data_IF_428784782468
#
_entry.id   IF_428784782468
#
_cell.length_a   1.000
_cell.length_b   1.000
_cell.length_c   1.000
_cell.angle_alpha   90.00
_cell.angle_beta   90.00
_cell.angle_gamma   90.00
#
_symmetry.space_group_name_H-M   'P 1'
#
loop_
_entity.id
_entity.type
_entity.pdbx_description
1 polymer ?
#
# COMPACT_ATOMS: atom_id res chain seq x y z
N UNK A 1 -8.09 24.22 -1.00
CA UNK A 1 -9.13 23.64 -0.87
C UNK A 1 -8.65 22.12 -0.40
N UNK A 2 -9.12 21.81 1.13
CA UNK A 2 -9.03 20.68 1.86
C UNK A 2 -9.29 19.45 0.90
N UNK A 3 -8.53 18.85 0.92
CA UNK A 3 -8.82 17.63 0.10
C UNK A 3 -9.66 16.39 1.25
N UNK A 4 -10.98 15.86 0.86
CA UNK A 4 -11.22 15.12 2.21
C UNK A 4 -10.07 14.13 1.57
N UNK A 5 -9.70 13.02 2.87
CA UNK A 5 -9.14 12.24 2.83
C UNK A 5 -10.21 11.12 3.49
N UNK A 6 -10.16 10.48 2.35
CA UNK A 6 -11.55 9.50 2.64
C UNK A 6 -10.62 8.05 2.99
N UNK A 7 -11.07 7.35 3.84
CA UNK A 7 -11.15 5.84 3.73
C UNK A 7 -10.69 5.15 2.24
N UNK A 8 -10.21 4.01 2.42
CA UNK A 8 -9.83 3.31 1.27
C UNK A 8 -11.05 2.94 0.75
N UNK A 9 -11.41 2.66 -0.07
CA UNK A 9 -12.91 2.57 -0.84
C UNK A 9 -13.17 0.70 -1.25
N UNK A 10 -14.16 0.51 -0.64
CA UNK A 10 -14.76 -1.26 -0.97
C UNK A 10 -15.89 -0.81 -1.66
N UNK A 11 -16.12 -1.38 -2.92
CA UNK A 11 -17.05 -1.26 -3.17
C UNK A 11 -17.83 -2.18 -2.91
N UNK A 12 -19.38 -2.09 -2.66
CA UNK A 12 -20.37 -2.57 -1.78
C UNK A 12 -21.02 -3.81 -2.98
N UNK A 13 -21.18 -3.60 -4.08
CA UNK A 13 -21.50 -4.51 -5.66
C UNK A 13 -21.01 -3.79 -7.02
N UNK A 14 -21.22 -4.85 -7.62
CA UNK A 14 -20.97 -4.80 -9.12
C UNK A 14 -22.07 -4.51 -10.06
N UNK A 15 -21.81 -3.92 -10.87
CA UNK A 15 -22.68 -3.86 -12.25
C UNK A 15 -23.31 -5.05 -12.60
N UNK A 16 -24.41 -5.37 -13.48
CA UNK A 16 -25.10 -6.57 -14.06
C UNK A 16 -24.55 -7.12 -15.43
N UNK A 17 -23.68 -6.06 -16.35
CA UNK A 17 -23.25 -6.04 -17.53
C UNK A 17 -22.21 -5.42 -17.83
N UNK A 18 -21.86 -5.49 -18.99
CA UNK A 18 -20.40 -4.15 -19.87
C UNK A 18 -21.65 -2.96 -20.06
N UNK A 19 -23.10 -2.94 -20.16
CA UNK A 19 -23.60 -1.55 -20.67
C UNK A 19 -24.51 -1.46 -19.40
N UNK A 20 -24.03 -2.36 -18.14
CA UNK A 20 -24.97 -1.91 -17.10
C UNK A 20 -23.65 -1.23 -15.90
N UNK A 21 -23.00 -0.53 -16.19
CA UNK A 21 -21.57 -0.61 -14.88
C UNK A 21 -22.35 0.19 -13.85
N UNK A 22 -21.43 0.31 -12.40
CA UNK A 22 -20.97 1.17 -11.70
C UNK A 22 -19.97 1.67 -11.78
N UNK A 23 -20.25 3.54 -12.25
CA UNK A 23 -19.08 4.25 -12.22
C UNK A 23 -18.57 5.11 -10.92
N UNK A 24 -17.59 4.87 -10.29
CA UNK A 24 -17.21 5.46 -9.50
C UNK A 24 -16.39 6.17 -10.17
N UNK A 25 -16.34 8.05 -10.23
CA UNK A 25 -15.64 8.98 -10.85
C UNK A 25 -15.81 10.68 -10.11
N UNK A 26 -14.34 10.80 -9.89
CA UNK A 26 -14.59 12.53 -9.56
C UNK A 26 -15.29 13.11 -10.27
N UNK A 27 -15.60 14.47 -9.31
CA UNK A 27 -16.52 15.05 -10.00
C UNK A 27 -15.72 16.23 -10.77
N UNK A 28 -16.66 16.08 -11.72
CA UNK A 28 -15.57 17.28 -13.30
C UNK A 28 -15.22 18.58 -12.73
N UNK A 29 -13.87 18.31 -12.97
CA UNK A 29 -13.05 19.66 -12.52
C UNK A 29 -12.57 19.72 -10.97
N UNK A 30 -12.71 18.40 -10.51
CA UNK A 30 -12.75 18.17 -8.87
C UNK A 30 -10.85 17.68 -9.03
N UNK A 31 -9.88 17.56 -8.10
CA UNK A 31 -9.10 16.92 -7.75
C UNK A 31 -9.28 16.15 -6.47
N UNK A 32 -9.41 14.82 -6.50
CA UNK A 32 -10.44 13.50 -5.61
C UNK A 32 -9.09 12.36 -5.37
N UNK A 33 -8.58 12.97 -3.67
CA UNK A 33 -7.29 11.96 -3.94
C UNK A 33 -8.13 10.71 -2.04
N UNK A 34 -7.55 10.25 -2.76
CA UNK A 34 -7.80 8.76 -1.60
C UNK A 34 -6.43 8.39 -2.00
N UNK A 35 -5.86 8.07 -0.08
CA UNK A 35 -4.96 7.73 0.15
C UNK A 35 -4.58 6.40 0.86
N UNK A 36 -3.61 5.77 1.30
CA UNK A 36 -3.56 4.62 2.11
C UNK A 36 -3.13 5.29 3.28
N UNK A 37 -3.05 6.53 3.23
CA UNK A 37 -2.10 6.80 4.72
C UNK A 37 -3.14 7.65 5.47
N UNK A 38 -2.42 7.72 6.86
CA UNK A 38 -3.20 9.08 7.37
C UNK A 38 -1.71 9.79 8.10
N UNK A 39 -2.05 11.68 8.63
CA UNK A 39 -1.88 12.62 8.98
C UNK A 39 -1.70 12.31 10.39
N UNK A 40 -0.19 12.23 10.53
CA UNK A 40 0.31 11.97 12.13
C UNK A 40 0.81 13.05 12.74
N UNK A 41 0.61 13.68 13.67
CA UNK A 41 1.17 14.69 14.87
C UNK A 41 1.86 14.05 15.88
N UNK A 42 2.00 15.11 16.76
CA UNK A 42 3.00 14.48 18.12
C UNK A 42 4.40 13.99 18.16
N UNK A 43 5.06 14.04 17.06
CA UNK A 43 6.42 14.17 16.81
C UNK A 43 7.08 14.92 18.02
N UNK A 44 8.13 14.07 18.39
CA UNK A 44 9.32 14.71 19.66
C UNK A 44 10.49 14.79 18.55
N UNK A 45 10.98 16.13 19.09
CA UNK A 45 12.24 16.13 18.83
C UNK A 45 13.49 15.20 19.58
N UNK A 46 14.39 14.76 18.35
CA UNK A 46 15.42 14.46 19.48
C UNK A 46 17.04 14.40 19.21
N UNK A 47 17.53 14.46 17.84
CA UNK A 47 18.34 15.54 17.66
C UNK A 47 18.56 16.33 16.33
N UNK A 48 19.20 17.32 15.86
CA UNK A 48 18.81 17.58 15.18
C UNK A 48 18.12 18.26 14.17
N UNK A 49 17.73 17.66 12.36
CA UNK A 49 16.80 16.89 11.99
C UNK A 49 15.73 16.00 12.29
N UNK A 50 16.05 15.13 13.28
CA UNK A 50 15.85 13.74 13.57
C UNK A 50 14.86 13.90 14.68
N UNK A 51 13.36 13.55 14.26
CA UNK A 51 12.35 13.52 15.22
C UNK A 51 11.78 12.02 15.46
N UNK A 52 11.08 11.62 16.73
CA UNK A 52 10.26 10.40 16.63
C UNK A 52 8.94 10.50 16.97
N UNK A 53 8.09 9.60 16.64
CA UNK A 53 6.95 9.16 16.73
C UNK A 53 6.58 7.69 17.56
N UNK A 54 5.32 8.23 18.58
CA UNK A 54 5.42 6.62 19.22
C UNK A 54 3.90 6.50 18.68
N UNK A 55 3.35 5.24 18.58
CA UNK A 55 2.11 4.70 17.88
C UNK A 55 1.65 3.80 19.05
N UNK A 56 0.55 3.60 19.12
CA UNK A 56 0.34 1.86 20.13
C UNK A 56 -0.40 1.22 18.43
N UNK A 57 -0.38 -0.08 18.44
CA UNK A 57 -0.49 -1.09 17.59
C UNK A 57 -1.98 -1.19 16.94
N UNK A 58 -2.74 -0.76 18.02
CA UNK A 58 -4.01 -0.65 17.91
C UNK A 58 -4.73 0.76 16.44
N UNK A 59 -3.31 1.29 16.83
CA UNK A 59 -3.66 2.58 15.54
C UNK A 59 -3.90 1.94 14.06
N UNK A 60 -2.97 0.97 13.88
CA UNK A 60 -3.35 0.54 12.22
C UNK A 60 -4.35 -0.34 12.47
N UNK A 61 -5.30 -0.28 13.36
CA UNK A 61 -6.31 -1.49 13.06
C UNK A 61 -6.13 -2.97 12.74
N UNK A 62 -4.72 -4.00 12.91
CA UNK A 62 -4.52 -4.98 12.83
C UNK A 62 -3.76 -5.12 11.45
N UNK A 63 -3.51 -4.59 10.75
CA UNK A 63 -2.01 -3.70 9.79
C UNK A 63 -1.37 -3.11 9.97
N UNK A 64 -0.41 -3.66 10.59
CA UNK A 64 1.00 -2.82 10.63
C UNK A 64 1.67 -2.74 9.57
N UNK A 65 2.44 -1.69 9.31
CA UNK A 65 3.01 -1.74 7.78
C UNK A 65 4.49 -1.87 8.09
N UNK A 66 4.91 -1.29 9.50
CA UNK A 66 6.21 -1.39 9.71
C UNK A 66 6.56 -2.33 10.64
N UNK A 67 5.95 -3.41 10.99
CA UNK A 67 5.74 -4.74 11.21
C UNK A 67 5.75 -5.47 10.40
N UNK A 68 4.89 -5.25 8.93
CA UNK A 68 5.05 -5.77 7.85
C UNK A 68 6.51 -6.03 6.88
N UNK A 69 7.31 -6.99 6.43
CA UNK A 69 8.20 -6.93 5.87
C UNK A 69 8.16 -7.35 4.40
N UNK A 70 8.64 -6.78 3.54
CA UNK A 70 8.68 -7.14 2.19
C UNK A 70 9.79 -8.27 1.69
N UNK A 71 9.71 -9.62 1.15
CA UNK A 71 10.10 -10.65 1.41
C UNK A 71 9.64 -11.78 0.66
N UNK A 72 10.30 -12.72 -0.29
CA UNK A 72 9.86 -13.67 -1.16
C UNK A 72 10.61 -13.73 -2.41
N UNK A 73 9.75 -14.78 -3.14
CA UNK A 73 11.02 -14.97 -4.33
C UNK A 73 11.12 -13.65 -5.35
N UNK A 74 12.01 -13.43 -6.06
CA UNK A 74 12.26 -12.63 -6.78
C UNK A 74 12.60 -11.09 -6.16
N UNK A 75 12.49 -10.70 -5.04
CA UNK A 75 13.19 -10.29 -4.61
C UNK A 75 14.27 -10.04 -3.93
N UNK A 76 15.06 -8.86 -3.98
CA UNK A 76 16.78 -9.14 -3.72
C UNK A 76 16.61 -8.24 -2.50
N UNK A 77 16.85 -8.35 -1.46
CA UNK A 77 16.71 -7.57 0.05
C UNK A 77 17.93 -6.62 -0.06
N UNK A 78 19.31 -7.28 -0.67
CA UNK A 78 20.18 -6.61 -0.44
C UNK A 78 20.85 -6.41 0.92
N UNK A 79 20.91 -7.54 1.35
CA UNK A 79 21.26 -7.56 3.14
C UNK A 79 20.38 -6.28 4.23
N UNK A 80 19.12 -6.22 4.11
CA UNK A 80 18.83 -5.59 4.63
C UNK A 80 17.58 -5.69 4.90
N UNK A 81 16.68 -5.69 5.90
CA UNK A 81 15.12 -5.87 5.92
C UNK A 81 14.67 -4.52 5.23
N UNK A 82 13.50 -4.86 4.59
CA UNK A 82 12.63 -3.22 3.94
C UNK A 82 11.13 -3.34 4.37
N UNK A 83 10.37 -2.61 4.77
CA UNK A 83 8.78 -2.49 5.61
C UNK A 83 8.06 -2.65 4.40
N UNK A 84 6.90 -2.71 4.39
CA UNK A 84 5.83 -2.08 3.41
C UNK A 84 5.49 -0.50 4.14
N UNK A 85 5.71 -0.20 5.27
CA UNK A 85 5.77 0.94 5.51
C UNK A 85 6.47 2.57 4.70
N UNK A 86 6.05 3.65 4.88
CA UNK A 86 6.63 4.67 4.62
C UNK A 86 6.01 5.80 5.08
N UNK A 87 7.18 7.10 5.73
CA UNK A 87 6.92 8.19 6.00
C UNK A 87 6.57 8.89 5.00
N UNK A 88 6.18 10.17 4.50
CA UNK A 88 5.86 11.26 3.56
C UNK A 88 5.67 12.83 4.63
N UNK A 89 6.29 13.44 3.94
CA UNK A 89 6.18 15.18 4.35
C UNK A 89 6.01 15.62 2.95
N UNK A 90 4.85 16.74 3.06
CA UNK A 90 4.30 17.40 2.40
C UNK A 90 3.96 16.79 0.33
N UNK A 91 3.64 15.13 1.58
CA UNK A 91 3.29 14.24 -0.08
C UNK A 91 5.05 13.26 -1.07
N UNK A 92 5.49 13.46 -0.16
CA UNK A 92 6.94 13.05 -0.56
C UNK A 92 7.04 12.38 0.15
N UNK A 93 7.58 10.90 -0.39
CA UNK A 93 8.11 10.18 0.89
C UNK A 93 9.56 10.11 1.46
N UNK A 94 10.17 9.68 2.26
CA UNK A 94 11.30 9.71 2.76
C UNK A 94 11.80 8.38 2.35
N UNK A 95 13.14 7.97 2.33
CA UNK A 95 14.07 7.21 2.10
C UNK A 95 14.14 6.17 3.41
N UNK A 96 13.32 5.06 3.11
CA UNK A 96 13.82 4.16 4.21
C UNK A 96 15.46 3.50 4.96
N UNK A 97 15.48 4.05 5.77
CA UNK A 97 17.08 3.78 6.61
C UNK A 97 17.40 2.47 6.64
N UNK A 98 18.08 1.59 6.55
CA UNK A 98 18.91 0.90 6.99
C UNK A 98 19.08 0.21 8.20
N UNK A 99 19.00 1.16 9.44
CA UNK A 99 19.15 1.35 10.76
C UNK A 99 18.57 2.31 11.43
N UNK A 100 18.23 2.59 12.77
CA UNK A 100 18.25 3.49 14.03
C UNK A 100 19.63 4.97 14.00
N UNK A 101 20.70 3.59 13.57
CA UNK A 101 21.84 4.55 13.59
C UNK A 101 21.89 5.51 12.24
N UNK A 102 21.58 4.88 10.97
CA UNK A 102 21.64 5.83 9.43
C UNK A 102 21.22 6.65 9.74
N UNK A 103 19.56 6.46 10.16
CA UNK A 103 18.71 7.94 10.59
C UNK A 103 19.19 8.90 11.38
N UNK A 104 20.32 8.43 12.41
CA UNK A 104 20.72 9.45 13.73
C UNK A 104 21.72 9.81 13.05
N UNK A 105 22.76 9.80 12.48
CA UNK A 105 24.15 10.05 11.64
C UNK A 105 24.20 10.59 10.11
N UNK A 106 23.18 10.14 9.58
CA UNK A 106 23.22 11.04 7.96
C UNK A 106 23.24 12.07 7.51
N UNK A 107 24.63 12.38 6.81
CA UNK A 107 24.35 13.60 6.42
C UNK A 107 23.62 13.61 4.76
N UNK A 108 23.21 12.48 4.41
CA UNK A 108 22.67 12.40 3.36
C UNK A 108 21.93 13.14 2.57
N UNK A 109 21.76 13.23 1.28
CA UNK A 109 20.94 14.75 0.55
C UNK A 109 18.84 14.22 0.75
N UNK A 110 19.10 12.88 1.13
CA UNK A 110 17.63 12.47 1.14
C UNK A 110 17.17 12.15 2.43
N UNK A 111 15.76 13.02 3.18
CA UNK A 111 15.88 12.35 4.21
C UNK A 111 15.27 10.74 4.23
N UNK A 112 15.76 10.36 5.52
CA UNK A 112 16.23 8.97 5.74
C UNK A 112 14.82 8.85 6.60
N UNK A 113 13.91 7.56 6.98
CA UNK A 113 13.00 7.18 8.12
C UNK A 113 13.70 5.45 9.08
N UNK A 114 12.95 5.36 9.67
CA UNK A 114 13.18 4.29 10.28
C UNK A 114 12.33 3.88 11.15
N UNK A 115 11.81 2.34 11.08
CA UNK A 115 10.99 2.18 12.46
C UNK A 115 11.01 0.92 13.35
N UNK A 116 10.81 0.81 14.93
CA UNK A 116 10.73 -0.32 15.22
C UNK A 116 9.25 -0.52 15.95
N UNK A 117 8.89 -1.88 15.90
CA UNK A 117 7.40 -2.29 15.73
C UNK A 117 7.44 -3.48 17.20
N UNK A 118 7.09 -3.49 18.45
CA UNK A 118 6.33 -4.53 18.66
C UNK A 118 5.82 -5.33 18.39
N UNK A 119 5.58 -6.88 18.09
CA UNK A 119 4.65 -7.55 17.48
C UNK A 119 3.80 -7.43 17.63
N UNK A 120 2.84 -7.50 19.26
CA UNK A 120 2.27 -7.45 20.41
C UNK A 120 1.15 -6.32 19.46
N UNK A 121 -0.48 -6.88 19.65
CA UNK A 121 -1.22 -5.61 19.63
C UNK A 121 -1.40 -4.70 20.31
N UNK A 122 -1.28 -5.21 21.63
CA UNK A 122 -0.71 -4.17 22.75
C UNK A 122 0.49 -3.51 22.77
N UNK A 123 1.06 -3.51 21.61
CA UNK A 123 2.46 -3.06 21.79
C UNK A 123 3.41 -1.97 21.06
N UNK A 124 3.92 -1.23 20.92
CA UNK A 124 4.09 0.38 19.95
C UNK A 124 4.97 -0.05 19.12
N UNK A 125 4.71 0.89 17.75
CA UNK A 125 5.77 1.18 16.80
C UNK A 125 6.53 2.84 17.42
N UNK A 126 7.33 2.64 17.00
CA UNK A 126 8.19 3.81 17.05
C UNK A 126 9.12 4.04 15.20
N UNK A 127 8.66 5.17 15.13
CA UNK A 127 8.82 5.93 14.11
C UNK A 127 10.08 6.98 14.03
N UNK A 128 11.45 7.31 13.90
CA UNK A 128 11.97 7.93 13.74
C UNK A 128 12.30 8.42 12.02
N UNK A 129 12.20 9.79 12.02
CA UNK A 129 12.53 10.29 10.77
C UNK A 129 13.21 11.82 10.75
N UNK A 130 13.73 12.00 9.64
CA UNK A 130 14.67 13.28 9.64
C UNK A 130 13.34 14.22 8.95
N UNK A 131 13.40 15.22 8.90
CA UNK A 131 12.81 16.45 8.63
C UNK A 131 13.57 17.78 8.44
N UNK A 132 14.24 17.68 7.50
CA UNK A 132 15.53 18.94 7.49
C UNK A 132 14.87 20.77 7.32
N UNK A 133 14.88 21.29 8.24
CA UNK A 133 14.64 22.76 8.55
C UNK A 133 13.29 22.64 8.64
N UNK A 134 12.82 21.46 9.14
CA UNK A 134 11.01 21.54 9.11
C UNK A 134 10.20 21.51 10.66
N UNK A 135 9.32 21.90 11.31
CA UNK A 135 8.83 21.26 11.96
C UNK A 135 7.83 19.99 12.16
N UNK A 136 7.85 18.70 11.48
CA UNK A 136 6.67 18.18 11.58
C UNK A 136 5.45 18.23 12.29
N UNK A 137 5.29 18.69 13.03
CA UNK A 137 3.88 19.26 14.04
C UNK A 137 3.43 20.15 13.03
N UNK A 138 4.35 21.13 12.47
CA UNK A 138 3.62 22.42 11.58
C UNK A 138 3.18 22.30 10.22
N UNK A 139 3.67 20.56 9.68
CA UNK A 139 3.69 20.27 8.44
C UNK A 139 2.49 18.90 8.07
N UNK A 140 2.30 18.99 6.96
CA UNK A 140 1.73 18.09 6.64
C UNK A 140 2.73 16.28 6.44
N UNK A 141 2.66 15.91 7.95
CA UNK A 141 3.76 14.56 7.52
C UNK A 141 2.73 13.43 8.22
N UNK A 142 2.68 12.63 6.93
CA UNK A 142 1.10 11.55 6.66
C UNK A 142 2.66 9.91 6.74
N UNK A 143 1.37 9.03 7.67
CA UNK A 143 2.60 7.49 7.24
C UNK A 143 1.15 6.50 6.83
N UNK A 144 1.50 5.99 5.92
CA UNK A 144 0.41 4.84 5.54
C UNK A 144 0.51 3.84 6.30
N UNK A 145 -1.11 3.36 6.69
CA UNK A 145 -1.30 2.40 7.53
C UNK A 145 -2.99 1.74 6.75
N UNK A 146 -2.89 1.56 5.22
CA UNK A 146 -3.63 0.40 4.37
C UNK A 146 -2.57 -0.32 3.42
N UNK A 147 -2.88 -1.41 3.16
CA UNK A 147 -2.49 -2.14 2.09
C UNK A 147 -3.09 -1.78 0.56
N UNK A 148 -3.99 -1.43 0.59
CA UNK A 148 -4.72 -1.24 -0.70
C UNK A 148 -5.78 0.19 -0.62
N UNK A 149 -5.81 0.96 -1.65
CA UNK A 149 -6.82 2.01 -1.33
C UNK A 149 -8.05 1.99 -2.23
N UNK A 150 -8.36 1.51 -3.28
CA UNK A 150 -9.75 0.72 -4.06
C UNK A 150 -9.89 -0.62 -4.06
N UNK A 151 -9.95 -1.77 -3.16
CA UNK A 151 -10.15 -2.66 -3.41
C UNK A 151 -10.86 -3.88 -2.60
N UNK A 152 -11.83 -4.31 -3.29
CA UNK A 152 -13.23 -5.20 -2.88
C UNK A 152 -12.96 -6.06 -2.20
N UNK A 153 -13.70 -6.63 -0.89
CA UNK A 153 -13.64 -7.74 0.22
C UNK A 153 -14.49 -8.97 -0.76
N UNK A 154 -14.71 -8.58 -2.34
CA UNK A 154 -15.52 -10.42 -1.76
C UNK A 154 -15.05 -10.14 -3.52
N UNK A 155 -14.59 -11.61 -4.11
CA UNK A 155 -14.96 -11.59 -5.86
C UNK A 155 -16.30 -11.42 -6.16
N UNK A 156 -16.44 -11.25 -7.43
CA UNK A 156 -17.33 -11.15 -8.44
C UNK A 156 -17.94 -9.61 -7.98
N UNK A 157 -17.35 -9.21 -7.56
CA UNK A 157 -17.44 -7.59 -7.86
C UNK A 157 -17.12 -6.52 -8.81
N UNK A 158 -17.81 -7.15 -10.28
CA UNK A 158 -18.07 -7.03 -11.70
C UNK A 158 -18.31 -6.00 -12.14
N UNK A 159 -18.21 -5.46 -13.54
CA UNK A 159 -18.51 -4.34 -14.20
C UNK A 159 -18.68 -2.67 -13.68
N UNK A 160 -17.46 -2.62 -12.76
CA UNK A 160 -17.31 -1.50 -12.36
C UNK A 160 -16.24 -0.86 -13.15
N UNK A 161 -16.26 0.76 -13.32
CA UNK A 161 -15.75 1.57 -14.21
C UNK A 161 -15.33 2.75 -12.55
N UNK A 162 -13.60 2.92 -12.79
CA UNK A 162 -12.96 3.46 -11.68
C UNK A 162 -12.17 4.61 -12.63
N UNK A 163 -12.72 6.12 -12.16
CA UNK A 163 -11.96 7.26 -13.45
C UNK A 163 -11.78 8.31 -12.85
N UNK A 164 -10.60 8.98 -13.03
CA UNK A 164 -10.45 10.37 -12.44
C UNK A 164 -9.52 10.66 -11.04
N UNK A 165 -9.39 9.75 -10.19
CA UNK A 165 -8.97 9.81 -8.82
C UNK A 165 -7.44 9.57 -9.21
N UNK A 166 -6.72 10.44 -7.71
CA UNK A 166 -5.13 10.41 -7.47
C UNK A 166 -5.63 9.36 -6.61
N UNK A 167 -4.93 8.36 -6.51
CA UNK A 167 -4.78 7.23 -5.40
C UNK A 167 -3.41 6.86 -5.58
N UNK A 168 -2.87 7.10 -3.98
CA UNK A 168 -1.27 7.01 -3.17
C UNK A 168 -1.47 6.39 -1.82
N UNK A 169 -0.16 6.18 -1.79
CA UNK A 169 -0.04 6.22 -0.41
C UNK A 169 -0.29 4.54 0.18
N UNK A 170 -0.23 3.94 -0.26
CA UNK A 170 -0.84 2.65 0.08
C UNK A 170 0.46 1.14 0.48
N UNK A 171 0.49 1.12 1.39
CA UNK A 171 1.47 -0.37 1.76
C UNK A 171 1.30 -1.65 1.19
N UNK A 172 1.59 -1.74 -0.19
CA UNK A 172 1.11 -2.79 -0.66
C UNK A 172 2.17 -4.15 -0.45
N UNK A 173 2.13 -5.25 0.29
CA UNK A 173 2.53 -6.52 -0.20
C UNK A 173 3.50 -6.39 -1.03
N UNK A 174 4.77 -7.04 -0.99
CA UNK A 174 5.16 -7.64 -1.99
C UNK A 174 4.73 -9.10 -2.03
N UNK A 175 4.00 -9.63 -3.65
CA UNK A 175 4.37 -10.59 -3.96
C UNK A 175 4.51 -11.37 -5.27
N UNK A 176 5.09 -12.32 -5.34
CA UNK A 176 5.61 -12.92 -6.36
C UNK A 176 4.80 -13.35 -7.37
N UNK A 177 4.91 -13.70 -8.89
CA UNK A 177 3.58 -13.78 -9.68
C UNK A 177 2.96 -15.06 -9.27
N UNK A 178 3.51 -16.16 -8.68
CA UNK A 178 3.13 -17.11 -8.24
C UNK A 178 2.33 -17.46 -7.06
N UNK A 179 1.95 -15.87 -6.06
CA UNK A 179 1.43 -15.39 -5.28
C UNK A 179 -0.03 -14.62 -5.46
N UNK A 180 -1.17 -14.87 -4.85
CA UNK A 180 -1.89 -13.23 -4.55
C UNK A 180 -1.29 -12.20 -4.69
N UNK A 181 -1.37 -11.32 -5.47
CA UNK A 181 -1.01 -9.74 -5.51
C UNK A 181 -2.32 -9.08 -4.69
N UNK A 182 -1.80 -8.04 -4.03
CA UNK A 182 -2.63 -6.93 -3.58
C UNK A 182 -1.83 -5.61 -4.00
N UNK A 183 -2.54 -5.06 -5.38
CA UNK A 183 -2.17 -3.65 -5.39
C UNK A 183 -2.92 -2.08 -4.75
N UNK A 184 -2.39 -1.41 -5.12
CA UNK A 184 -3.18 -0.22 -4.10
C UNK A 184 -4.57 0.60 -4.49
N UNK A 185 -4.81 -0.40 -6.63
CA UNK A 185 -5.95 -0.84 -6.81
C UNK A 185 -5.68 -2.03 -7.39
N UNK A 186 -7.06 -2.97 -6.88
CA UNK A 186 -7.44 -4.23 -7.63
C UNK A 186 -8.63 -4.82 -8.00
N UNK A 187 -9.05 -5.28 -8.63
CA UNK A 187 -10.03 -6.32 -9.32
C UNK A 187 -10.30 -7.24 -8.07
N UNK A 188 -9.99 -7.95 -6.75
CA UNK A 188 -9.68 -9.26 -5.94
C UNK A 188 -10.61 -10.02 -7.01
N UNK A 189 -10.44 -10.31 -8.46
CA UNK A 189 -10.87 -11.89 -9.06
C UNK A 189 -12.19 -11.16 -9.65
N UNK A 190 -12.84 -9.82 -9.47
CA UNK A 190 -13.86 -9.63 -10.08
C UNK A 190 -13.38 -9.40 -11.85
N UNK A 191 -14.22 -9.38 -12.73
CA UNK A 191 -14.14 -8.88 -14.39
C UNK A 191 -14.63 -7.64 -14.70
N UNK A 192 -14.31 -7.30 -16.27
CA UNK A 192 -14.99 -6.32 -16.69
C UNK A 192 -14.89 -5.05 -15.91
N UNK A 193 -13.76 -5.19 -15.29
CA UNK A 193 -13.26 -3.65 -14.65
C UNK A 193 -12.75 -2.68 -15.75
N UNK A 194 -12.90 -1.40 -15.80
CA UNK A 194 -12.10 -0.46 -16.51
C UNK A 194 -12.25 0.49 -15.07
N UNK A 195 -10.06 0.66 -15.52
CA UNK A 195 -9.62 1.93 -14.51
C UNK A 195 -9.09 2.89 -15.69
N UNK A 196 -9.80 3.77 -15.72
CA UNK A 196 -8.95 4.57 -16.56
C UNK A 196 -9.16 6.54 -16.12
N UNK A 197 -8.14 7.42 -16.04
CA UNK A 197 -7.68 8.24 -16.20
C UNK A 197 -7.29 8.55 -14.64
N UNK A 198 -6.89 7.92 -14.43
CA UNK A 198 -6.41 7.93 -12.68
C UNK A 198 -5.09 7.89 -12.23
N UNK A 199 -4.44 8.71 -11.63
CA UNK A 199 -3.31 8.59 -11.11
C UNK A 199 -3.11 7.60 -10.20
N UNK A 200 -1.64 6.80 -10.30
CA UNK A 200 -1.83 5.83 -9.22
C UNK A 200 0.15 6.31 -8.61
N UNK A 201 0.37 6.10 -7.18
CA UNK A 201 1.12 6.65 -7.20
C UNK A 201 2.00 6.18 -6.15
N UNK A 202 3.00 6.23 -5.70
CA UNK A 202 3.52 5.83 -4.07
C UNK A 202 3.02 4.53 -3.63
N UNK A 203 2.57 3.72 -4.38
CA UNK A 203 2.64 2.18 -3.99
C UNK A 203 4.15 1.84 -3.71
N UNK A 204 3.65 0.61 -2.19
CA UNK A 204 5.33 0.16 -1.92
C UNK A 204 5.67 -0.68 -2.77
N UNK A 205 4.91 -1.49 -3.07
CA UNK A 205 5.18 -2.90 -4.27
C UNK A 205 4.39 -2.65 -5.42
N UNK A 206 3.29 -2.87 -5.50
CA UNK A 206 2.29 -3.01 -6.80
C UNK A 206 1.14 -2.01 -6.50
N UNK A 207 1.76 -1.20 -7.80
CA UNK A 207 -0.02 -0.42 -7.82
C UNK A 207 -1.62 -0.63 -8.26
N UNK A 208 -1.26 -1.79 -9.51
CA UNK A 208 -2.28 -2.00 -10.04
C UNK A 208 -2.16 -3.69 -10.30
N UNK A 209 -3.47 -4.25 -9.50
CA UNK A 209 -3.20 -5.57 -9.91
C UNK A 209 -4.62 -6.17 -10.30
N UNK A 210 -5.01 -6.96 -11.05
CA UNK A 210 -6.09 -7.70 -11.63
C UNK A 210 -6.17 -9.38 -10.69
N UNK A 211 -5.20 -10.05 -9.61
CA UNK A 211 -5.78 -10.85 -9.03
C UNK A 211 -5.65 -12.10 -10.41
N UNK A 212 -5.09 -13.00 -9.67
CA UNK A 212 -5.13 -14.55 -10.18
C UNK A 212 -5.65 -15.45 -10.00
N UNK A 213 -6.62 -16.59 -10.76
CA UNK A 213 -7.24 -17.18 -10.58
C UNK A 213 -7.03 -18.15 -9.11
N UNK A 214 -7.78 -18.31 -7.92
CA UNK A 214 -7.58 -18.33 -6.58
C UNK A 214 -7.27 -20.03 -6.74
N UNK A 215 -6.29 -20.70 -6.11
CA UNK A 215 -6.39 -21.90 -5.94
C UNK A 215 -5.82 -22.62 -4.23
N UNK A 216 -5.63 -23.54 -4.20
CA UNK A 216 -4.72 -24.51 -3.12
C UNK A 216 -3.87 -23.90 -2.57
N UNK A 217 -2.93 -23.10 -3.74
CA UNK A 217 -1.38 -22.78 -3.90
C UNK A 217 -1.23 -20.99 -3.40
N UNK A 218 -2.62 -20.50 -3.60
CA UNK A 218 -2.04 -19.37 -3.26
C UNK A 218 -1.73 -18.68 -1.99
N UNK A 219 -0.67 -17.81 -1.62
CA UNK A 219 0.10 -17.81 -1.05
C UNK A 219 0.25 -18.42 0.08
N UNK A 220 0.30 -20.10 -0.60
CA UNK A 220 1.40 -20.38 0.01
C UNK A 220 2.50 -21.26 -0.73
N UNK A 221 2.61 -20.79 -1.78
CA UNK A 221 4.17 -21.46 -2.75
C UNK A 221 4.64 -20.23 -3.14
N UNK A 222 5.01 -19.19 -2.05
CA UNK A 222 5.68 -17.77 -2.16
C UNK A 222 7.38 -18.04 -2.90
N UNK A 223 7.67 -19.56 -2.20
CA UNK A 223 9.15 -19.55 -3.22
C UNK A 223 9.03 -20.38 -3.46
N UNK A 224 8.49 -20.61 -4.32
CA UNK A 224 8.03 -22.44 -5.21
C UNK A 224 7.93 -21.50 -6.60
N UNK A 225 7.78 -22.37 -7.69
CA UNK A 225 6.94 -22.76 -8.94
C UNK A 225 6.13 -23.08 -9.18
N UNK A 226 5.82 -23.74 -7.82
CA UNK A 226 4.07 -24.53 -7.69
C UNK A 226 2.93 -24.05 -8.04
N UNK A 227 2.96 -22.70 -7.42
CA UNK A 227 1.34 -21.79 -7.68
C UNK A 227 1.51 -21.24 -8.66
N UNK A 228 2.70 -21.34 -9.78
CA UNK A 228 2.77 -20.57 -10.99
C UNK A 228 2.22 -21.66 -12.01
N UNK A 229 2.23 -23.16 -11.73
CA UNK A 229 2.43 -24.19 -12.49
C UNK A 229 0.77 -24.43 -12.16
N UNK A 230 0.25 -24.69 -11.32
CA UNK A 230 -1.40 -24.71 -10.51
C UNK A 230 -2.39 -23.40 -11.28
N UNK A 231 -1.50 -22.27 -11.24
CA UNK A 231 -2.50 -21.50 -12.06
C UNK A 231 -2.71 -21.59 -13.23
N UNK A 232 -1.21 -21.99 -14.21
CA UNK A 232 -1.43 -22.63 -15.28
C UNK A 232 -2.64 -23.49 -15.30
N UNK A 233 -2.59 -24.28 -14.67
CA UNK A 233 -3.33 -25.44 -15.28
C UNK A 233 -4.93 -25.49 -14.59
N UNK A 234 -4.84 -24.60 -13.88
CA UNK A 234 -6.22 -24.03 -13.67
C UNK A 234 -7.55 -23.48 -15.10
N UNK A 235 -5.79 -22.15 -15.35
CA UNK A 235 -6.53 -20.80 -16.60
C UNK A 235 -7.12 -22.31 -18.04
N UNK A 236 -6.17 -23.30 -18.45
CA UNK A 236 -6.14 -24.09 -19.41
C UNK A 236 -7.20 -24.88 -18.44
N UNK A 237 -8.26 -25.26 -17.77
CA UNK A 237 -9.16 -26.21 -17.61
C UNK A 237 -10.21 -25.01 -17.44
N UNK A 238 -10.16 -24.14 -16.99
CA UNK A 238 -11.27 -23.24 -17.47
C UNK A 238 -11.76 -22.22 -19.27
N UNK A 239 -10.66 -22.71 -19.78
CA UNK A 239 -10.35 -22.61 -21.19
C UNK A 239 -10.45 -21.01 -21.41
N UNK A 240 -9.33 -20.36 -20.85
CA UNK A 240 -8.88 -19.47 -21.05
C UNK A 240 -7.43 -19.49 -21.46
N UNK A 241 -7.43 -20.07 -22.68
CA UNK A 241 -6.80 -20.11 -23.81
C UNK A 241 -7.16 -19.16 -24.82
N UNK A 242 -6.05 -17.95 -24.74
CA UNK A 242 -6.45 -16.57 -25.46
C UNK A 242 -7.41 -16.20 -25.57
#
# INVERSE_FOLDING_TARGET
>A
MKGSTGNASIPPRGGLSGNQRITYRAALGERVVIKGSEVVTGWEHVIDDVWKLSLPNRFFNGFNPYHDTISGDWFNPLGRTHHTGAVYLDGHWLTEGTSLESVMNSSDAEPLWYAESDASEEGITTLWAQFPGVDPNESEVEINVRQSVFYPEKTGITYLTICGFVMEQAATPWAPPTAEQIGLIGSNWSRGWIIENNTIRYSTCVGITLGKHGDAFDNTSQNSAEGYVQTIKRALDLGWSE
#
